data_IF_335710878322
#
_entry.id   IF_335710878322
#
_cell.length_a   1.000
_cell.length_b   1.000
_cell.length_c   1.000
_cell.angle_alpha   90.00
_cell.angle_beta   90.00
_cell.angle_gamma   90.00
#
_symmetry.space_group_name_H-M   'P 1'
#
loop_
_entity.id
_entity.type
_entity.pdbx_description
1 polymer ?
#
# COMPACT_ATOMS: atom_id res chain seq x y z
N UNK A 1 21.73 -56.17 32.71
CA UNK A 1 21.88 -54.99 33.38
C UNK A 1 23.24 -53.92 32.73
N UNK A 2 22.77 -53.29 32.44
CA UNK A 2 23.98 -52.27 32.00
C UNK A 2 23.92 -50.80 31.82
N UNK A 3 23.49 -49.40 32.51
CA UNK A 3 23.30 -48.07 33.13
C UNK A 3 23.27 -47.43 31.51
N UNK A 4 22.30 -46.88 31.12
CA UNK A 4 21.91 -45.43 30.06
C UNK A 4 22.28 -44.54 31.21
N UNK A 5 23.40 -44.04 30.95
CA UNK A 5 23.65 -42.35 31.18
C UNK A 5 22.74 -41.08 30.83
N UNK A 6 21.67 -40.92 31.53
CA UNK A 6 20.67 -39.90 31.61
C UNK A 6 21.32 -38.96 32.64
N UNK A 7 22.43 -38.71 32.75
CA UNK A 7 23.53 -37.76 33.76
C UNK A 7 24.21 -36.95 33.22
N UNK A 8 24.24 -36.58 31.46
CA UNK A 8 25.25 -35.60 31.14
C UNK A 8 24.68 -33.88 30.66
N UNK A 9 23.06 -34.30 30.16
CA UNK A 9 22.87 -32.87 29.96
C UNK A 9 22.17 -32.02 30.98
N UNK A 10 21.66 -32.18 32.27
CA UNK A 10 21.19 -31.72 33.42
C UNK A 10 22.73 -30.75 33.74
N UNK A 11 23.76 -31.56 34.35
CA UNK A 11 25.19 -31.02 34.64
C UNK A 11 25.37 -30.33 34.15
N UNK A 12 26.03 -30.33 32.56
CA UNK A 12 26.40 -29.27 31.57
C UNK A 12 25.47 -28.05 31.52
N UNK A 13 23.98 -27.90 31.69
CA UNK A 13 23.46 -26.68 31.55
C UNK A 13 23.49 -26.17 33.16
N UNK A 14 23.93 -26.72 34.61
CA UNK A 14 24.33 -26.53 35.88
C UNK A 14 25.30 -25.49 36.03
N UNK A 15 26.38 -25.84 34.89
CA UNK A 15 27.96 -25.07 35.15
C UNK A 15 27.81 -24.24 33.93
N UNK A 16 27.23 -24.27 32.92
CA UNK A 16 27.03 -22.82 32.03
C UNK A 16 26.19 -21.85 32.90
N UNK A 17 25.29 -21.67 33.69
CA UNK A 17 24.47 -21.49 34.47
C UNK A 17 25.37 -20.37 35.16
N UNK A 18 26.32 -21.41 35.93
CA UNK A 18 27.26 -20.33 37.06
C UNK A 18 28.28 -19.48 36.53
N UNK A 19 28.31 -20.55 35.38
CA UNK A 19 29.51 -19.40 34.41
C UNK A 19 29.28 -17.86 33.91
N UNK A 20 28.01 -18.01 33.57
CA UNK A 20 27.13 -17.28 33.09
C UNK A 20 26.91 -15.91 34.19
N UNK A 21 26.69 -15.95 35.24
CA UNK A 21 26.36 -15.67 36.40
C UNK A 21 27.42 -15.18 36.94
N UNK A 22 28.89 -15.56 37.34
CA UNK A 22 30.03 -15.18 37.22
C UNK A 22 30.23 -13.68 36.43
N UNK A 23 30.41 -14.35 35.01
CA UNK A 23 30.59 -13.33 33.79
C UNK A 23 29.39 -11.90 33.63
N UNK A 24 28.48 -12.47 34.31
CA UNK A 24 27.32 -11.01 34.82
C UNK A 24 28.20 -9.98 35.77
N UNK A 25 28.62 -10.82 37.02
CA UNK A 25 28.90 -10.25 38.05
C UNK A 25 30.07 -8.86 37.55
N UNK A 26 30.90 -9.85 37.27
CA UNK A 26 31.98 -9.00 37.08
C UNK A 26 31.81 -8.49 35.90
N UNK A 27 30.93 -8.16 35.16
CA UNK A 27 30.62 -7.14 34.10
C UNK A 27 29.67 -5.94 34.83
N UNK A 28 28.90 -6.50 35.76
CA UNK A 28 28.29 -5.49 36.55
C UNK A 28 28.98 -4.74 36.87
N UNK A 29 30.06 -5.17 37.85
CA UNK A 29 31.32 -4.70 38.85
C UNK A 29 31.95 -3.88 37.85
N UNK A 30 32.07 -3.84 36.48
CA UNK A 30 32.93 -2.77 35.68
C UNK A 30 31.97 -1.67 35.39
N UNK A 31 30.52 -1.79 35.38
CA UNK A 31 29.56 -0.33 35.40
C UNK A 31 28.88 -0.84 34.48
N UNK A 32 28.48 -1.77 33.52
CA UNK A 32 27.60 -2.41 32.62
C UNK A 32 26.34 -2.53 32.96
N UNK A 33 25.36 -1.93 32.56
CA UNK A 33 23.64 -2.63 33.15
C UNK A 33 23.36 -3.56 33.00
N UNK A 34 22.23 -4.41 33.75
CA UNK A 34 21.93 -5.47 33.48
C UNK A 34 20.80 -5.61 31.74
N UNK A 35 20.83 -4.55 31.18
CA UNK A 35 19.95 -4.59 29.69
C UNK A 35 20.96 -4.65 28.78
N UNK A 36 22.51 -4.53 29.50
CA UNK A 36 23.71 -4.40 28.57
C UNK A 36 24.01 -6.59 28.46
N UNK A 37 24.16 -6.78 29.37
CA UNK A 37 24.55 -8.14 29.48
C UNK A 37 23.60 -9.19 29.17
N UNK A 38 21.84 -8.58 29.07
CA UNK A 38 21.13 -9.78 28.82
C UNK A 38 21.39 -10.42 27.39
N UNK A 39 22.02 -9.60 26.66
CA UNK A 39 22.42 -10.01 25.03
C UNK A 39 23.63 -10.99 24.77
N UNK A 40 24.68 -11.02 25.98
CA UNK A 40 25.74 -12.02 26.19
C UNK A 40 25.53 -13.29 26.38
N UNK A 41 24.04 -13.94 26.75
CA UNK A 41 23.75 -14.91 27.22
C UNK A 41 23.67 -16.32 26.51
N UNK A 42 24.28 -15.53 24.90
CA UNK A 42 24.42 -16.91 24.27
C UNK A 42 25.50 -16.89 23.36
N UNK A 43 26.55 -16.04 23.87
CA UNK A 43 27.84 -16.35 22.85
C UNK A 43 28.47 -17.28 23.61
N UNK A 44 29.42 -17.98 22.42
CA UNK A 44 30.05 -19.02 22.72
C UNK A 44 31.04 -18.74 23.92
N UNK A 45 31.66 -17.51 24.00
CA UNK A 45 32.12 -17.18 25.86
C UNK A 45 31.66 -17.53 27.13
N UNK A 46 30.15 -17.24 27.33
CA UNK A 46 29.59 -17.70 27.83
C UNK A 46 28.54 -19.33 28.31
N UNK A 47 28.65 -19.89 27.01
CA UNK A 47 28.10 -20.99 26.96
C UNK A 47 29.52 -21.98 26.84
N UNK A 48 30.23 -22.26 27.79
CA UNK A 48 31.06 -23.29 27.91
C UNK A 48 30.81 -24.13 29.19
N UNK A 49 31.07 -25.46 28.89
CA UNK A 49 31.06 -26.36 30.33
C UNK A 49 32.07 -26.63 31.31
N UNK A 50 32.70 -25.28 31.56
CA UNK A 50 33.83 -24.86 32.36
C UNK A 50 33.51 -23.33 33.07
N UNK A 51 34.27 -23.43 34.63
CA UNK A 51 34.41 -22.31 35.16
C UNK A 51 35.12 -21.47 34.84
N UNK A 52 34.49 -19.64 35.49
CA UNK A 52 35.30 -18.94 34.84
C UNK A 52 36.34 -18.83 35.90
N UNK A 53 37.55 -18.70 34.84
CA UNK A 53 38.89 -18.57 36.04
C UNK A 53 39.51 -16.67 35.31
N UNK A 54 40.79 -16.18 36.57
CA UNK A 54 40.85 -15.43 36.06
C UNK A 54 41.92 -14.96 34.95
N UNK A 55 42.26 -16.53 34.48
CA UNK A 55 43.24 -15.92 33.19
C UNK A 55 42.03 -16.11 32.10
N UNK A 56 40.85 -17.25 32.49
CA UNK A 56 40.01 -17.39 31.10
C UNK A 56 38.85 -15.99 31.04
N UNK A 57 38.74 -15.30 32.04
CA UNK A 57 38.13 -13.78 32.06
C UNK A 57 38.99 -13.03 31.39
N UNK A 58 40.00 -12.84 31.65
CA UNK A 58 40.79 -11.79 30.94
C UNK A 58 41.04 -11.93 28.98
N UNK A 59 41.32 -13.14 29.01
CA UNK A 59 41.48 -13.63 27.57
C UNK A 59 39.71 -13.26 26.82
N UNK A 60 38.34 -13.50 27.32
CA UNK A 60 37.09 -13.49 26.93
C UNK A 60 36.79 -11.66 27.23
N UNK A 61 37.46 -11.19 27.63
CA UNK A 61 36.08 -9.95 28.36
C UNK A 61 36.49 -9.29 27.33
N UNK A 62 38.00 -8.79 26.67
CA UNK A 62 37.51 -8.01 25.58
C UNK A 62 36.50 -8.18 24.21
N UNK A 63 36.30 -9.81 24.22
CA UNK A 63 35.24 -9.94 23.25
C UNK A 63 34.01 -9.86 23.74
N UNK A 64 33.64 -9.86 24.92
CA UNK A 64 32.25 -9.46 25.84
C UNK A 64 31.69 -7.96 25.69
N UNK A 65 32.93 -7.32 26.01
CA UNK A 65 32.98 -5.86 26.14
C UNK A 65 32.15 -5.33 24.18
N UNK A 66 33.41 -5.99 23.66
CA UNK A 66 33.23 -5.58 22.34
C UNK A 66 31.49 -6.11 21.63
N UNK A 67 31.30 -7.47 21.96
CA UNK A 67 29.51 -7.63 21.66
C UNK A 67 28.63 -6.68 22.72
N UNK A 68 28.77 -6.11 23.97
CA UNK A 68 27.98 -5.62 24.59
C UNK A 68 27.64 -4.19 23.59
N UNK A 69 29.02 -3.50 23.34
CA UNK A 69 28.88 -2.24 22.52
C UNK A 69 28.11 -2.75 21.20
N UNK A 70 28.58 -3.83 20.42
CA UNK A 70 27.30 -4.32 19.11
C UNK A 70 25.95 -4.05 19.78
N UNK A 71 25.72 -4.84 20.87
CA UNK A 71 24.30 -5.13 21.52
C UNK A 71 23.44 -3.32 21.90
N UNK A 72 24.02 -2.99 22.71
CA UNK A 72 23.68 -1.37 22.72
C UNK A 72 23.10 -0.73 21.68
N UNK A 73 24.37 -0.75 20.57
CA UNK A 73 23.87 0.04 19.15
C UNK A 73 22.34 -0.83 18.72
N UNK A 74 22.46 -1.68 18.63
CA UNK A 74 21.33 -2.37 18.09
C UNK A 74 20.32 -2.17 18.87
N UNK A 75 20.26 -2.13 20.07
CA UNK A 75 18.79 -1.65 21.04
C UNK A 75 18.45 -0.63 20.61
N UNK A 76 19.41 0.50 20.88
CA UNK A 76 19.08 1.83 20.52
C UNK A 76 18.72 2.21 19.04
N UNK A 77 18.94 1.16 18.55
CA UNK A 77 18.08 1.55 17.14
C UNK A 77 16.51 0.57 17.27
N UNK A 78 16.74 -0.57 17.87
CA UNK A 78 15.43 -1.02 17.91
C UNK A 78 14.18 -0.06 18.59
N UNK A 79 14.78 0.75 19.78
CA UNK A 79 14.24 1.86 20.46
C UNK A 79 13.75 3.11 19.48
N UNK A 80 14.59 3.42 18.94
CA UNK A 80 14.92 4.49 17.83
C UNK A 80 13.37 4.03 17.20
N UNK A 81 13.70 3.10 16.45
CA UNK A 81 12.82 2.48 15.81
C UNK A 81 11.02 2.55 16.59
N UNK A 82 11.20 1.73 17.07
CA UNK A 82 9.62 1.79 17.69
C UNK A 82 9.29 2.99 18.16
N UNK A 83 10.21 3.94 18.78
CA UNK A 83 10.10 5.14 19.37
C UNK A 83 9.35 6.11 17.65
N UNK A 84 9.73 5.80 16.95
CA UNK A 84 9.11 6.59 15.22
C UNK A 84 8.21 5.96 14.92
N UNK A 85 8.07 4.55 15.15
CA UNK A 85 6.51 4.63 14.37
C UNK A 85 5.06 4.49 15.66
N UNK A 86 6.07 4.48 16.74
CA UNK A 86 4.72 5.55 17.93
C UNK A 86 4.53 6.84 17.36
N UNK A 87 5.22 7.56 17.54
CA UNK A 87 5.14 8.90 16.87
C UNK A 87 4.33 8.95 15.97
N UNK A 88 4.50 8.50 14.83
CA UNK A 88 3.86 8.22 13.45
C UNK A 88 2.33 7.52 13.77
N UNK A 89 2.31 6.45 14.67
CA UNK A 89 0.93 6.34 14.39
C UNK A 89 0.12 7.68 15.42
N UNK A 90 0.42 8.30 15.62
CA UNK A 90 -0.20 9.42 16.52
C UNK A 90 -0.63 10.06 15.73
N UNK A 91 0.45 10.57 14.72
CA UNK A 91 0.18 11.58 13.13
C UNK A 91 -1.01 11.19 12.45
N UNK A 92 -0.66 9.43 12.35
CA UNK A 92 -2.14 9.01 11.83
C UNK A 92 -3.62 8.99 12.79
N UNK A 93 -3.69 8.88 13.55
CA UNK A 93 -4.56 9.04 14.76
C UNK A 93 -5.15 10.83 14.51
N UNK A 94 -4.42 11.29 14.42
CA UNK A 94 -4.79 13.12 14.60
C UNK A 94 -5.55 13.05 13.31
N UNK A 95 -4.32 12.56 12.25
CA UNK A 95 -5.33 12.86 11.01
C UNK A 95 -6.26 12.22 10.40
N UNK A 96 -6.49 10.92 11.57
CA UNK A 96 -8.21 10.43 11.11
C UNK A 96 -9.09 11.02 11.93
N UNK A 97 -8.82 11.90 13.06
CA UNK A 97 -9.80 12.69 13.88
C UNK A 97 -10.30 13.78 13.25
N UNK A 98 -8.77 14.53 12.03
CA UNK A 98 -8.81 15.91 10.91
C UNK A 98 -9.97 15.29 10.14
N UNK A 99 -9.62 14.22 9.39
CA UNK A 99 -10.52 13.85 8.07
C UNK A 99 -12.44 13.53 8.48
N UNK A 100 -12.41 13.34 9.99
CA UNK A 100 -13.89 12.52 10.35
C UNK A 100 -14.58 14.59 9.88
N UNK A 101 -13.91 15.20 10.07
CA UNK A 101 -15.09 16.94 10.22
C UNK A 101 -15.18 17.25 8.43
N UNK A 102 -14.79 16.05 7.67
CA UNK A 102 -14.93 16.27 5.70
C UNK A 102 -15.86 15.13 5.42
N UNK A 103 -16.33 15.49 4.52
CA UNK A 103 -17.15 14.52 3.97
C UNK A 103 -16.58 13.92 2.97
N UNK A 104 -16.74 12.25 2.69
CA UNK A 104 -15.30 11.28 2.43
C UNK A 104 -14.82 11.47 0.74
N UNK A 105 -15.48 12.15 0.20
CA UNK A 105 -15.20 12.44 -1.43
C UNK A 105 -14.09 13.61 -0.97
N UNK A 106 -13.88 14.20 -0.44
CA UNK A 106 -12.43 15.28 0.48
C UNK A 106 -11.59 14.42 0.76
N UNK A 107 -11.63 13.31 1.30
CA UNK A 107 -10.67 12.18 1.59
C UNK A 107 -9.65 11.79 0.87
N UNK A 108 -10.24 11.67 -0.29
CA UNK A 108 -9.42 11.32 -1.58
C UNK A 108 -8.60 12.28 -2.03
N UNK A 109 -8.83 13.51 -1.48
CA UNK A 109 -7.18 14.86 -2.32
C UNK A 109 -6.81 14.60 -0.91
N UNK A 110 -6.70 13.92 0.38
CA UNK A 110 -5.76 14.24 1.60
C UNK A 110 -4.86 13.24 1.74
N UNK A 111 -3.35 13.85 1.57
CA UNK A 111 -2.26 13.49 2.07
C UNK A 111 -2.16 11.88 2.47
N UNK A 112 -2.09 10.89 2.79
CA UNK A 112 -1.83 9.75 3.72
C UNK A 112 -0.68 10.22 4.41
N UNK A 113 -1.11 9.61 6.09
CA UNK A 113 -0.38 10.37 6.95
C UNK A 113 0.88 9.60 7.28
N UNK A 114 1.71 9.08 5.85
CA UNK A 114 3.01 9.49 5.45
C UNK A 114 4.00 10.37 5.45
N UNK A 115 2.68 11.12 4.26
CA UNK A 115 3.06 12.04 3.71
C UNK A 115 2.99 13.20 4.41
N UNK A 116 2.42 13.14 5.69
CA UNK A 116 2.21 14.67 6.74
C UNK A 116 3.20 14.04 7.77
N UNK A 117 3.95 13.20 8.17
CA UNK A 117 4.95 12.78 8.34
C UNK A 117 6.15 13.68 8.24
N UNK A 118 6.24 13.44 6.53
CA UNK A 118 7.47 14.69 5.78
C UNK A 118 7.13 16.06 5.90
N UNK A 119 5.86 16.77 6.46
CA UNK A 119 5.25 18.44 6.34
C UNK A 119 6.49 18.76 7.85
N UNK A 120 7.36 19.93 7.53
CA UNK A 120 8.54 20.38 8.29
C UNK A 120 8.33 20.62 9.66
N UNK A 121 7.07 20.60 9.97
CA UNK A 121 6.53 20.52 11.28
C UNK A 121 6.47 19.49 12.01
N UNK A 122 5.67 18.04 11.53
CA UNK A 122 5.67 17.18 11.76
C UNK A 122 6.85 16.41 11.85
N UNK A 123 7.85 16.10 10.83
CA UNK A 123 9.22 16.04 10.32
C UNK A 123 9.99 16.08 12.05
N UNK A 124 10.02 17.50 12.12
CA UNK A 124 10.52 17.90 13.17
C UNK A 124 10.09 17.17 14.93
N UNK A 125 9.30 17.07 14.81
CA UNK A 125 8.75 16.16 15.76
C UNK A 125 8.73 14.81 16.08
N UNK A 126 8.84 14.37 15.23
CA UNK A 126 9.03 13.22 14.89
C UNK A 126 10.50 12.56 14.97
N UNK A 127 11.28 13.54 14.61
CA UNK A 127 12.85 13.04 14.89
C UNK A 127 13.63 13.68 16.24
N UNK A 128 12.41 14.18 17.04
CA UNK A 128 13.28 14.35 18.36
C UNK A 128 13.65 12.98 19.29
N UNK A 129 14.91 13.37 20.31
CA UNK A 129 15.44 12.00 20.91
C UNK A 129 14.64 11.30 21.36
N UNK A 130 15.09 10.14 21.26
CA UNK A 130 13.94 8.40 21.44
C UNK A 130 13.54 9.06 22.99
N UNK A 131 14.22 9.13 24.22
CA UNK A 131 13.98 9.71 25.63
C UNK A 131 12.57 10.83 25.24
N UNK A 132 12.32 11.70 24.88
CA UNK A 132 11.34 12.60 24.63
C UNK A 132 10.12 11.96 24.52
N UNK A 133 9.35 12.44 25.60
CA UNK A 133 7.74 11.71 25.63
C UNK A 133 6.90 12.60 24.50
N UNK A 134 6.96 12.58 23.51
CA UNK A 134 6.17 12.97 22.27
C UNK A 134 4.76 12.50 22.44
N UNK A 135 3.77 13.12 22.35
CA UNK A 135 2.56 13.05 22.74
C UNK A 135 1.58 13.94 21.78
N UNK A 136 -0.03 13.81 21.80
CA UNK A 136 -0.72 14.76 20.93
C UNK A 136 -1.00 15.99 20.81
N UNK A 137 -0.44 16.59 22.27
CA UNK A 137 -0.78 18.15 22.38
C UNK A 137 0.84 18.33 21.57
N UNK A 138 2.05 17.76 21.51
CA UNK A 138 3.22 17.90 20.97
C UNK A 138 3.02 18.40 19.66
N UNK A 139 1.87 17.84 18.62
CA UNK A 139 1.63 18.47 17.10
C UNK A 139 0.76 19.45 17.41
N UNK A 140 -0.10 20.02 18.35
CA UNK A 140 -0.90 20.91 18.59
C UNK A 140 -0.72 22.22 17.42
N UNK A 141 0.51 22.61 17.44
CA UNK A 141 0.91 24.10 16.45
C UNK A 141 0.88 23.27 14.68
N UNK A 142 1.58 22.13 14.68
CA UNK A 142 1.21 21.25 13.34
C UNK A 142 0.07 21.40 13.08
N UNK A 143 -0.74 20.69 13.66
CA UNK A 143 -2.37 20.72 13.31
C UNK A 143 -2.91 22.11 13.03
N UNK A 144 -2.77 23.09 13.89
CA UNK A 144 -3.30 24.16 13.49
C UNK A 144 -2.78 25.01 11.74
N UNK A 145 -1.75 24.55 11.27
CA UNK A 145 -1.25 24.97 10.38
C UNK A 145 -1.45 23.71 9.29
N UNK A 146 -2.27 22.61 9.87
CA UNK A 146 -2.73 21.18 8.76
C UNK A 146 -2.99 22.09 7.54
N UNK A 147 -3.99 22.42 7.52
CA UNK A 147 -4.75 23.09 6.13
C UNK A 147 -4.05 23.43 5.55
N UNK A 148 -3.09 24.73 5.50
CA UNK A 148 -2.08 25.09 4.48
C UNK A 148 -1.17 24.08 4.39
N UNK A 149 -0.65 23.24 5.09
CA UNK A 149 0.42 22.36 4.55
C UNK A 149 -0.51 21.36 3.52
N UNK A 150 -1.58 20.86 3.65
CA UNK A 150 -2.12 20.32 3.25
C UNK A 150 -2.57 21.06 1.43
N UNK A 151 -2.56 22.16 1.48
CA UNK A 151 -2.56 23.09 0.31
C UNK A 151 -1.71 22.97 -0.30
N UNK A 152 -0.30 23.61 0.16
CA UNK A 152 0.88 23.24 -0.09
C UNK A 152 1.48 22.06 -1.11
N UNK A 153 1.28 20.88 -0.28
CA UNK A 153 1.60 19.55 -0.56
C UNK A 153 0.65 19.67 -1.86
N UNK A 154 -0.70 19.49 -2.03
CA UNK A 154 -1.32 19.25 -3.09
C UNK A 154 -0.72 20.08 -4.42
N UNK A 155 -0.54 21.46 -4.27
CA UNK A 155 0.08 22.49 -5.48
C UNK A 155 0.94 21.87 -5.93
N UNK A 156 2.59 21.18 -5.50
CA UNK A 156 3.52 21.14 -5.34
C UNK A 156 3.46 20.00 -6.22
N UNK A 157 2.94 18.99 -5.73
CA UNK A 157 2.40 17.33 -6.96
C UNK A 157 1.48 18.23 -7.42
N UNK A 158 0.64 18.84 -7.81
CA UNK A 158 0.13 19.21 -8.97
C UNK A 158 1.18 19.72 -10.38
N UNK A 159 1.97 20.54 -9.35
CA UNK A 159 2.62 21.28 -10.58
C UNK A 159 3.92 19.71 -10.91
N UNK A 160 4.75 19.15 -10.31
CA UNK A 160 5.18 18.13 -10.79
C UNK A 160 4.71 17.15 -11.61
N UNK A 161 3.24 17.03 -11.58
CA UNK A 161 2.57 16.22 -12.52
C UNK A 161 1.94 16.74 -13.85
N UNK A 162 2.01 18.14 -13.43
CA UNK A 162 2.06 19.17 -14.52
C UNK A 162 3.01 19.79 -15.55
N UNK A 163 4.07 19.40 -15.17
CA UNK A 163 5.26 19.31 -15.42
C UNK A 163 6.03 18.18 -16.17
N UNK A 164 5.46 16.60 -15.84
CA UNK A 164 5.92 15.85 -16.01
C UNK A 164 4.47 15.35 -17.35
N UNK A 165 3.57 16.08 -17.79
CA UNK A 165 2.88 15.45 -18.22
C UNK A 165 3.00 16.74 -19.86
N UNK A 166 3.48 17.95 -19.57
CA UNK A 166 3.48 18.81 -20.17
C UNK A 166 5.11 18.65 -21.10
N UNK A 167 6.07 18.22 -20.26
CA UNK A 167 7.19 17.90 -20.83
C UNK A 167 7.04 16.54 -22.79
N UNK A 168 6.20 15.73 -22.37
CA UNK A 168 5.39 15.40 -23.78
C UNK A 168 4.58 15.48 -24.59
N UNK A 169 3.43 16.24 -24.05
CA UNK A 169 2.55 17.24 -24.65
C UNK A 169 2.01 18.15 -24.30
N UNK A 170 1.86 19.23 -25.56
CA UNK A 170 1.43 20.36 -25.56
C UNK A 170 0.34 20.18 -25.60
N UNK A 171 -0.99 20.96 -24.45
CA UNK A 171 -2.31 20.90 -24.49
C UNK A 171 -3.13 21.71 -24.86
N UNK A 172 -4.05 22.08 -25.71
CA UNK A 172 -4.87 23.05 -26.03
C UNK A 172 -4.91 24.31 -24.69
N UNK A 173 -4.59 25.65 -25.17
CA UNK A 173 -4.83 26.87 -24.98
C UNK A 173 -6.01 26.93 -23.86
N UNK A 174 -5.77 27.15 -22.94
CA UNK A 174 -6.55 26.90 -21.70
C UNK A 174 -7.08 25.96 -21.12
N UNK A 175 -6.52 24.90 -21.47
CA UNK A 175 -7.05 23.17 -20.91
C UNK A 175 -5.96 22.92 -20.06
N UNK A 176 -6.53 22.24 -18.75
CA UNK A 176 -5.46 21.85 -17.84
C UNK A 176 -5.23 20.59 -18.34
N UNK A 177 -3.69 20.30 -18.49
CA UNK A 177 -3.38 19.02 -18.88
C UNK A 177 -3.27 17.98 -17.94
N UNK A 178 -3.43 18.31 -16.39
CA UNK A 178 -3.76 17.26 -15.54
C UNK A 178 -5.52 16.64 -16.09
N UNK A 179 -6.31 17.55 -16.26
CA UNK A 179 -7.67 16.91 -16.36
C UNK A 179 -7.81 16.09 -17.77
N UNK A 180 -7.31 16.48 -18.89
CA UNK A 180 -6.93 15.55 -19.87
C UNK A 180 -7.20 14.09 -19.55
N UNK A 181 -8.07 13.57 -20.45
CA UNK A 181 -8.12 11.91 -20.26
C UNK A 181 -7.19 10.96 -20.64
N UNK A 182 -6.24 11.76 -21.34
CA UNK A 182 -4.53 10.85 -21.85
C UNK A 182 -3.73 11.41 -20.78
N UNK A 183 -3.96 11.95 -19.44
CA UNK A 183 -2.96 12.01 -18.52
C UNK A 183 -3.04 10.97 -17.93
N UNK A 184 -2.32 9.99 -18.05
CA UNK A 184 -2.15 8.45 -17.04
C UNK A 184 -0.78 8.35 -16.83
N UNK A 185 -0.94 8.38 -15.58
CA UNK A 185 0.21 7.92 -15.08
C UNK A 185 0.80 6.83 -14.30
N UNK A 186 2.04 6.24 -13.89
CA UNK A 186 2.47 5.68 -13.16
C UNK A 186 3.04 5.47 -12.24
N UNK A 187 3.58 4.36 -11.48
CA UNK A 187 4.12 4.77 -9.93
C UNK A 187 5.13 4.08 -10.60
N UNK A 188 6.37 4.83 -10.05
CA UNK A 188 8.05 4.61 -10.51
C UNK A 188 8.69 2.99 -9.68
N UNK A 189 8.09 2.37 -8.65
CA UNK A 189 7.96 0.94 -7.86
C UNK A 189 7.81 0.28 -8.78
N UNK A 190 9.17 -0.65 -9.17
CA UNK A 190 9.31 -1.50 -9.65
C UNK A 190 8.14 -2.81 -9.58
N UNK A 191 7.52 -2.93 -8.83
CA UNK A 191 6.58 -3.63 -8.12
C UNK A 191 5.08 -3.29 -7.98
N UNK A 192 4.77 -2.43 -8.19
CA UNK A 192 3.60 -1.55 -8.38
C UNK A 192 3.07 -2.10 -9.38
N UNK A 193 1.63 -2.46 -9.48
CA UNK A 193 0.68 -2.10 -11.26
C UNK A 193 0.39 -0.96 -10.99
N UNK A 194 0.05 0.10 -10.43
CA UNK A 194 -0.71 0.93 -10.27
C UNK A 194 -0.53 1.79 -11.42
N UNK A 195 -1.40 2.14 -12.50
CA UNK A 195 -1.69 3.35 -12.76
C UNK A 195 -2.93 4.11 -12.84
N UNK A 196 -2.70 5.39 -13.02
CA UNK A 196 -3.87 6.14 -12.43
C UNK A 196 -4.34 7.61 -13.46
N UNK A 197 -5.27 8.11 -13.37
CA UNK A 197 -5.97 8.82 -14.25
C UNK A 197 -5.96 10.43 -12.81
N UNK A 198 -5.58 11.34 -12.93
CA UNK A 198 -5.83 12.60 -12.24
C UNK A 198 -7.07 12.18 -10.82
N UNK A 199 -8.33 11.77 -11.38
CA UNK A 199 -8.85 11.45 -10.33
C UNK A 199 -8.13 10.67 -9.22
N UNK A 200 -7.46 9.83 -9.70
CA UNK A 200 -7.16 8.29 -8.94
C UNK A 200 -5.86 8.62 -8.26
N UNK A 201 -4.90 9.87 -8.90
CA UNK A 201 -3.48 9.66 -8.30
C UNK A 201 -3.50 10.16 -6.71
N UNK A 202 -3.90 10.69 -6.27
CA UNK A 202 -4.42 11.18 -4.56
C UNK A 202 -4.13 10.16 -4.06
N UNK A 203 -5.02 8.90 -3.99
CA UNK A 203 -5.42 7.70 -3.54
C UNK A 203 -4.30 6.78 -3.75
N UNK A 204 -3.11 6.60 -4.78
CA UNK A 204 -2.34 5.69 -4.74
C UNK A 204 -1.62 5.19 -3.28
N UNK A 205 -2.39 4.41 -2.80
CA UNK A 205 -0.72 3.89 -2.07
C UNK A 205 0.32 2.41 -2.54
N UNK A 206 1.46 2.32 -2.44
CA UNK A 206 2.02 1.18 -3.24
C UNK A 206 2.13 0.13 -2.07
N UNK A 207 1.58 -0.64 -3.05
CA UNK A 207 1.93 -2.15 -2.07
C UNK A 207 3.33 -2.43 -1.48
N UNK A 208 4.37 -2.47 -2.45
CA UNK A 208 5.76 -2.49 -1.91
C UNK A 208 5.92 -2.01 -0.50
N UNK A 209 5.07 -0.92 -0.35
CA UNK A 209 5.63 -0.26 1.21
C UNK A 209 4.51 -0.49 2.40
N UNK A 210 3.38 -1.09 1.74
CA UNK A 210 1.97 -1.54 2.29
C UNK A 210 2.07 -3.28 3.37
N UNK A 211 2.48 -4.30 2.43
CA UNK A 211 2.20 -5.28 3.32
C UNK A 211 3.41 -6.11 3.60
N UNK A 212 3.86 -5.81 4.59
CA UNK A 212 4.15 -6.47 5.72
C UNK A 212 3.88 -6.63 6.95
N UNK A 213 2.87 -7.17 7.46
CA UNK A 213 2.53 -7.39 8.99
C UNK A 213 3.16 -8.30 9.52
N UNK A 214 3.96 -8.80 9.08
CA UNK A 214 5.00 -9.76 9.28
C UNK A 214 6.14 -9.81 9.37
N UNK A 215 7.12 -8.94 9.17
CA UNK A 215 8.68 -8.79 9.05
C UNK A 215 9.49 -7.52 10.06
N UNK A 216 8.91 -7.95 11.30
CA UNK A 216 9.56 -7.92 12.18
C UNK A 216 10.96 -7.96 12.31
N UNK A 217 11.82 -8.48 11.22
CA UNK A 217 12.56 -9.80 11.07
C UNK A 217 13.80 -9.24 9.78
N UNK A 218 13.46 -8.93 8.31
CA UNK A 218 13.52 -9.23 7.08
C UNK A 218 13.83 -7.57 6.65
N UNK A 219 14.99 -7.56 6.46
CA UNK A 219 16.20 -6.13 5.55
C UNK A 219 14.99 -5.12 5.29
N UNK A 220 14.64 -4.19 6.29
CA UNK A 220 13.95 -3.17 5.98
C UNK A 220 15.49 -2.11 6.41
N UNK A 221 15.61 -1.40 5.94
CA UNK A 221 16.67 -0.23 5.76
C UNK A 221 16.58 0.04 7.14
N UNK A 222 18.38 0.79 8.04
CA UNK A 222 17.97 0.85 9.47
C UNK A 222 17.42 2.17 9.21
N UNK A 223 16.16 2.35 9.86
CA UNK A 223 14.85 3.50 10.40
C UNK A 223 15.45 4.56 11.18
N UNK A 224 15.90 5.24 11.11
CA UNK A 224 16.94 6.16 12.13
C UNK A 224 16.17 7.47 12.13
N UNK A 225 15.25 7.73 11.42
CA UNK A 225 14.35 9.47 11.26
C UNK A 225 13.20 9.05 10.06
N UNK A 226 12.31 10.36 10.41
CA UNK A 226 11.04 10.37 9.93
C UNK A 226 11.37 10.15 8.09
N UNK A 227 12.28 10.27 7.56
CA UNK A 227 12.78 10.37 6.32
C UNK A 227 13.03 8.94 5.61
N UNK A 228 13.72 8.37 6.77
CA UNK A 228 14.12 6.71 6.73
C UNK A 228 12.28 6.25 6.43
N UNK A 229 11.60 6.43 7.49
CA UNK A 229 10.46 5.81 7.65
C UNK A 229 9.26 6.01 6.62
N UNK A 230 9.83 7.34 6.10
CA UNK A 230 9.17 7.67 4.50
C UNK A 230 9.35 6.69 3.59
N UNK A 231 10.68 6.73 3.48
CA UNK A 231 11.39 5.77 2.04
C UNK A 231 10.74 4.19 2.34
N UNK A 232 10.75 3.94 3.41
CA UNK A 232 10.01 2.05 3.94
C UNK A 232 8.62 2.27 3.84
N UNK A 233 7.80 3.17 4.12
CA UNK A 233 6.44 2.98 4.00
C UNK A 233 5.59 3.91 2.86
N UNK A 234 6.17 5.13 2.65
CA UNK A 234 5.55 6.03 1.92
C UNK A 234 6.08 6.37 0.62
N UNK A 235 7.56 6.07 0.29
CA UNK A 235 7.95 6.71 -1.11
C UNK A 235 7.12 5.87 -2.44
N UNK A 236 6.37 6.65 -2.99
CA UNK A 236 6.22 6.19 -4.02
C UNK A 236 6.01 7.81 -5.28
N UNK A 237 6.74 7.54 -6.57
CA UNK A 237 6.92 8.59 -6.92
C UNK A 237 6.21 8.31 -8.44
N UNK A 238 5.54 9.55 -8.78
CA UNK A 238 4.99 8.98 -10.10
C UNK A 238 5.67 9.60 -11.64
N UNK A 239 5.20 9.21 -12.27
CA UNK A 239 5.79 9.21 -14.04
C UNK A 239 4.00 9.32 -14.69
N UNK A 240 4.44 10.16 -15.90
CA UNK A 240 3.65 10.33 -16.46
C UNK A 240 4.07 9.16 -17.70
N UNK A 241 2.88 7.95 -18.11
CA UNK A 241 3.09 6.43 -18.77
C UNK A 241 2.92 6.88 -19.97
N UNK A 242 3.75 7.89 -21.04
CA UNK A 242 3.61 8.38 -22.43
C UNK A 242 3.43 6.31 -23.29
N UNK A 243 2.92 5.67 -23.00
CA UNK A 243 2.90 4.57 -23.42
C UNK A 243 1.16 4.53 -23.47
N UNK A 244 0.80 4.65 -22.20
CA UNK A 244 -0.42 4.01 -21.87
C UNK A 244 -1.67 5.25 -22.29
N UNK A 245 -0.81 6.68 -22.54
CA UNK A 245 -1.53 8.07 -23.06
C UNK A 245 -1.80 7.77 -23.98
N UNK A 246 -0.76 7.68 -24.73
CA UNK A 246 -1.12 7.38 -26.32
C UNK A 246 -1.62 6.51 -26.50
N UNK A 247 -2.53 5.29 -25.88
CA UNK A 247 -3.19 4.41 -26.05
C UNK A 247 -4.86 4.59 -25.81
N UNK A 248 -4.71 5.48 -24.77
CA UNK A 248 -5.66 5.81 -24.04
C UNK A 248 -6.16 7.57 -25.51
N UNK A 249 -5.12 7.69 -25.79
CA UNK A 249 -5.53 9.00 -26.94
C UNK A 249 -6.64 7.99 -28.35
N UNK A 250 -6.29 7.09 -28.37
CA UNK A 250 -6.54 6.23 -29.62
C UNK A 250 -8.15 5.64 -28.84
N UNK A 251 -8.34 5.77 -27.70
CA UNK A 251 -9.72 5.25 -27.50
C UNK A 251 -10.34 6.53 -27.49
N UNK A 252 -10.12 7.76 -26.89
CA UNK A 252 -10.47 8.90 -26.80
C UNK A 252 -11.27 9.29 -28.52
N UNK A 253 -9.95 8.88 -29.56
CA UNK A 253 -10.45 9.11 -31.06
C UNK A 253 -11.33 8.56 -31.70
N UNK A 254 -11.39 6.93 -30.67
CA UNK A 254 -12.72 6.10 -31.31
C UNK A 254 -14.26 6.85 -30.71
N UNK A 255 -13.99 7.13 -29.72
CA UNK A 255 -15.28 8.06 -29.18
C UNK A 255 -15.38 9.17 -29.80
N UNK A 256 -15.02 9.43 -31.27
CA UNK A 256 -15.16 10.71 -31.89
C UNK A 256 -14.71 12.17 -31.06
N UNK A 257 -13.45 11.94 -30.51
CA UNK A 257 -13.38 13.58 -29.45
C UNK A 257 -11.58 13.26 -30.17
N UNK A 258 -11.44 14.72 -29.28
CA UNK A 258 -10.19 15.37 -29.40
C UNK A 258 -9.46 14.70 -28.18
N UNK A 259 -8.21 14.03 -28.58
CA UNK A 259 -7.24 13.55 -27.17
C UNK A 259 -6.94 14.93 -26.74
N UNK A 260 -6.36 16.04 -27.46
CA UNK A 260 -5.94 17.49 -26.98
C UNK A 260 -6.74 18.56 -26.33
N UNK A 261 -8.25 18.02 -26.08
CA UNK A 261 -8.96 18.96 -25.41
C UNK A 261 -10.08 18.12 -24.55
N UNK A 262 -10.80 16.91 -24.83
CA UNK A 262 -11.15 16.05 -23.86
C UNK A 262 -10.60 15.80 -22.67
N UNK A 263 -11.19 16.03 -21.68
CA UNK A 263 -11.25 15.94 -20.29
C UNK A 263 -11.06 14.33 -19.87
N UNK A 264 -10.82 13.49 -19.01
CA UNK A 264 -11.11 12.72 -18.13
C UNK A 264 -12.85 12.67 -17.89
N UNK A 265 -13.73 13.57 -16.85
CA UNK A 265 -15.08 13.79 -16.75
C UNK A 265 -15.66 14.08 -17.90
N UNK A 266 -15.42 14.60 -19.35
CA UNK A 266 -16.36 14.32 -20.41
C UNK A 266 -16.06 12.44 -20.86
N UNK A 267 -15.29 11.78 -20.65
CA UNK A 267 -15.16 10.77 -20.96
C UNK A 267 -15.83 9.67 -19.84
N UNK A 268 -15.87 10.12 -18.91
CA UNK A 268 -16.88 9.79 -18.15
C UNK A 268 -18.26 9.76 -18.17
N UNK A 269 -18.85 10.86 -18.25
CA UNK A 269 -20.19 11.18 -18.86
C UNK A 269 -20.26 10.75 -20.19
N UNK A 270 -19.58 10.23 -21.06
CA UNK A 270 -20.16 10.27 -22.13
C UNK A 270 -20.23 8.19 -22.25
N UNK A 271 -19.72 7.83 -21.17
CA UNK A 271 -20.24 6.54 -20.68
C UNK A 271 -20.01 5.40 -21.69
N UNK A 272 -18.93 5.35 -22.90
CA UNK A 272 -19.02 4.52 -23.55
C UNK A 272 -18.08 3.38 -22.94
N UNK A 273 -18.92 2.45 -23.75
CA UNK A 273 -18.19 1.06 -23.59
C UNK A 273 -17.66 0.40 -24.56
N UNK A 274 -16.51 -0.21 -23.99
CA UNK A 274 -15.58 -0.83 -25.01
C UNK A 274 -15.38 -2.22 -25.10
N UNK A 275 -14.77 -2.94 -26.14
CA UNK A 275 -13.81 -4.10 -25.60
C UNK A 275 -12.59 -4.50 -26.35
N UNK A 276 -11.80 -5.07 -25.71
CA UNK A 276 -10.31 -5.55 -26.21
C UNK A 276 -9.98 -6.83 -27.00
N UNK A 277 -10.14 -6.65 -28.18
CA UNK A 277 -9.49 -7.59 -28.84
C UNK A 277 -8.53 -8.68 -28.91
N UNK A 278 -7.69 -8.19 -27.88
CA UNK A 278 -6.12 -9.53 -27.57
C UNK A 278 -7.44 -9.99 -26.66
N UNK A 279 -7.89 -10.06 -25.37
CA UNK A 279 -8.36 -10.39 -24.50
C UNK A 279 -8.78 -11.85 -24.78
N UNK A 280 -8.68 -12.86 -24.37
CA UNK A 280 -8.87 -14.13 -24.79
C UNK A 280 -10.74 -14.56 -24.36
N UNK A 281 -11.20 -14.94 -24.79
CA UNK A 281 -12.87 -15.25 -24.49
C UNK A 281 -12.42 -16.47 -23.45
N UNK A 282 -13.09 -15.62 -22.09
CA UNK A 282 -13.65 -16.46 -20.64
C UNK A 282 -15.00 -16.82 -20.98
N UNK A 283 -14.94 -17.36 -19.38
CA UNK A 283 -16.28 -18.04 -19.28
C UNK A 283 -16.92 -17.66 -17.96
N UNK A 284 -17.85 -17.35 -17.91
CA UNK A 284 -18.83 -16.16 -16.99
C UNK A 284 -20.02 -16.81 -17.27
N UNK A 285 -20.66 -16.84 -15.64
CA UNK A 285 -21.95 -17.41 -15.48
C UNK A 285 -23.08 -15.94 -15.78
N UNK A 286 -24.29 -17.09 -15.97
CA UNK A 286 -25.15 -16.18 -16.13
C UNK A 286 -25.84 -15.67 -14.96
N UNK A 287 -26.81 -14.31 -15.04
CA UNK A 287 -27.48 -13.96 -14.21
C UNK A 287 -28.31 -15.07 -13.82
N UNK A 288 -28.54 -15.76 -12.56
CA UNK A 288 -29.46 -16.97 -12.11
C UNK A 288 -28.37 -18.15 -12.13
N UNK A 289 -27.23 -18.13 -12.53
CA UNK A 289 -26.42 -19.01 -12.41
C UNK A 289 -26.45 -20.73 -13.11
N UNK A 290 -27.59 -20.94 -14.00
CA UNK A 290 -27.87 -22.07 -14.58
C UNK A 290 -27.06 -22.28 -15.95
N UNK A 291 -26.60 -21.44 -16.78
CA UNK A 291 -25.79 -21.01 -17.97
C UNK A 291 -24.19 -20.33 -18.04
N UNK A 292 -23.50 -21.39 -18.66
CA UNK A 292 -22.29 -20.50 -19.01
C UNK A 292 -22.61 -19.79 -20.46
N UNK A 293 -22.01 -18.84 -19.86
CA UNK A 293 -21.34 -17.87 -20.97
C UNK A 293 -20.09 -17.97 -21.41
N UNK A 294 -20.00 -17.76 -22.91
CA UNK A 294 -18.49 -17.60 -23.35
C UNK A 294 -18.61 -15.76 -24.02
N UNK A 295 -17.55 -15.00 -23.71
CA UNK A 295 -17.96 -13.84 -24.10
C UNK A 295 -16.65 -12.88 -23.19
N UNK A 296 -16.20 -11.59 -23.81
CA UNK A 296 -15.09 -10.56 -23.71
C UNK A 296 -15.73 -9.77 -22.85
N UNK A 297 -14.58 -9.18 -22.02
CA UNK A 297 -15.59 -8.37 -20.85
C UNK A 297 -15.79 -7.06 -21.72
N UNK A 298 -16.92 -6.43 -21.24
CA UNK A 298 -17.12 -4.70 -21.99
C UNK A 298 -16.96 -3.84 -20.85
N UNK A 299 -15.63 -3.57 -20.74
CA UNK A 299 -15.39 -2.10 -20.19
C UNK A 299 -15.08 -0.59 -20.10
N UNK A 300 -15.31 0.08 -19.34
CA UNK A 300 -14.92 1.68 -19.38
C UNK A 300 -14.21 1.82 -19.91
N UNK A 301 -13.66 3.04 -20.05
CA UNK A 301 -12.24 3.45 -20.63
C UNK A 301 -11.32 3.53 -19.58
N UNK A 302 -12.18 4.09 -18.10
CA UNK A 302 -10.98 3.94 -17.29
C UNK A 302 -10.59 2.58 -16.87
N UNK A 303 -11.09 1.47 -17.28
CA UNK A 303 -11.12 0.37 -16.82
C UNK A 303 -10.26 -0.70 -18.15
N UNK A 304 -10.27 0.17 -19.32
CA UNK A 304 -9.63 -0.77 -20.49
C UNK A 304 -8.03 0.13 -20.12
N UNK A 305 -7.46 1.01 -19.72
CA UNK A 305 -6.02 1.67 -19.34
C UNK A 305 -5.65 0.38 -18.19
N UNK A 306 -6.56 0.00 -17.31
CA UNK A 306 -5.90 -0.56 -16.39
C UNK A 306 -5.91 -2.12 -16.36
N UNK A 307 -6.25 -2.48 -17.98
CA UNK A 307 -6.22 -3.72 -18.18
C UNK A 307 -5.38 -4.24 -18.63
N UNK A 308 -4.42 -5.46 -18.57
CA UNK A 308 -3.13 -5.61 -19.69
C UNK A 308 -3.07 -5.65 -20.85
N UNK A 309 -2.13 -4.73 -21.06
CA UNK A 309 -2.37 -4.88 -23.04
C UNK A 309 -3.27 -4.05 -23.45
N UNK A 310 -3.43 -2.95 -23.61
CA UNK A 310 -4.20 -2.45 -24.62
C UNK A 310 -3.81 -2.72 -26.41
N UNK A 311 -4.29 -3.67 -26.56
CA UNK A 311 -4.31 -4.56 -27.84
C UNK A 311 -5.04 -3.41 -28.54
N UNK A 312 -5.78 -4.10 -29.48
CA UNK A 312 -6.81 -3.57 -30.85
C UNK A 312 -7.56 -3.34 -29.59
N UNK A 313 -8.36 -1.76 -29.48
CA UNK A 313 -9.87 -1.64 -28.65
C UNK A 313 -11.12 -1.50 -29.45
N UNK A 314 -12.35 -1.90 -29.61
CA UNK A 314 -13.31 -1.62 -30.06
C UNK A 314 -14.22 -0.70 -28.98
N UNK A 315 -14.82 0.29 -29.79
CA UNK A 315 -15.83 0.83 -29.20
C UNK A 315 -17.15 -0.13 -29.51
N UNK A 316 -17.99 -0.49 -28.06
CA UNK A 316 -19.01 -1.29 -28.74
C UNK A 316 -20.36 -0.37 -29.12
N UNK A 317 -20.78 -1.00 -30.31
CA UNK A 317 -21.64 -0.27 -31.39
C UNK A 317 -23.17 -0.89 -30.76
N UNK A 318 -23.95 0.03 -31.15
CA UNK A 318 -25.48 -0.79 -30.88
C UNK A 318 -25.99 -1.91 -31.41
N UNK A 319 -25.40 -1.94 -32.57
CA UNK A 319 -25.55 -3.47 -33.16
C UNK A 319 -24.68 -4.66 -32.16
N UNK A 320 -24.06 -3.59 -31.32
CA UNK A 320 -23.33 -5.11 -30.35
C UNK A 320 -24.11 -5.44 -29.30
N UNK A 321 -24.85 -4.43 -29.03
CA UNK A 321 -25.98 -4.41 -27.89
C UNK A 321 -27.02 -5.64 -27.62
N UNK A 322 -26.87 -6.48 -28.85
CA UNK A 322 -28.09 -7.31 -28.99
C UNK A 322 -27.51 -8.77 -28.36
N UNK A 323 -25.94 -8.49 -28.42
CA UNK A 323 -24.70 -9.69 -27.70
C UNK A 323 -24.73 -9.28 -26.22
N UNK A 324 -24.73 -7.76 -25.89
CA UNK A 324 -24.66 -7.78 -24.62
C UNK A 324 -25.59 -8.71 -23.40
N UNK A 325 -24.98 -9.82 -22.66
CA UNK A 325 -24.99 -10.11 -22.19
C UNK A 325 -24.92 -9.55 -20.37
N UNK A 326 -25.47 -9.27 -20.02
CA UNK A 326 -25.32 -9.32 -18.11
C UNK A 326 -24.56 -10.57 -17.32
N UNK A 327 -23.90 -10.54 -16.45
CA UNK A 327 -23.07 -11.67 -16.14
C UNK A 327 -22.74 -11.55 -14.64
N UNK A 328 -23.05 -12.67 -13.71
CA UNK A 328 -22.95 -12.58 -12.31
C UNK A 328 -21.63 -12.22 -12.38
N UNK A 329 -21.05 -11.86 -11.78
CA UNK A 329 -19.94 -11.23 -11.22
C UNK A 329 -19.48 -12.85 -10.81
N UNK A 330 -18.45 -13.38 -10.54
CA UNK A 330 -18.19 -14.33 -10.08
C UNK A 330 -17.86 -13.61 -8.55
N UNK A 331 -18.43 -14.18 -7.87
CA UNK A 331 -18.63 -13.96 -6.00
C UNK A 331 -16.85 -13.75 -6.00
N UNK A 332 -16.48 -12.01 -5.84
CA UNK A 332 -15.24 -12.58 -4.84
C UNK A 332 -14.74 -12.98 -3.89
N UNK A 333 -14.00 -14.30 -4.66
CA UNK A 333 -14.00 -15.26 -3.81
C UNK A 333 -12.92 -15.20 -2.09
N UNK A 334 -12.37 -13.94 -2.27
CA UNK A 334 -11.89 -13.13 -1.21
C UNK A 334 -12.89 -12.13 -0.81
N UNK A 335 -13.43 -12.03 0.59
CA UNK A 335 -13.75 -10.59 1.28
C UNK A 335 -12.82 -9.70 1.25
N UNK A 336 -12.61 -8.86 0.32
CA UNK A 336 -11.38 -7.82 -0.07
C UNK A 336 -12.44 -6.64 1.22
N UNK A 337 -11.89 -6.51 2.12
CA UNK A 337 -12.23 -5.34 3.02
C UNK A 337 -11.65 -3.64 2.26
N UNK A 338 -12.54 -3.57 1.14
CA UNK A 338 -11.42 -2.24 0.52
C UNK A 338 -12.81 -1.12 -0.43
N UNK A 339 -13.98 -1.46 0.34
CA UNK A 339 -15.42 -0.33 0.01
C UNK A 339 -15.31 0.49 1.02
N UNK A 340 -15.29 2.24 1.07
CA UNK A 340 -15.89 2.96 2.04
C UNK A 340 -17.00 3.66 1.63
N UNK A 341 -17.97 4.06 2.34
CA UNK A 341 -19.21 4.72 2.16
C UNK A 341 -18.67 6.09 2.19
N UNK A 342 -19.51 6.99 0.38
CA UNK A 342 -18.99 8.47 0.72
C UNK A 342 -19.83 9.31 1.42
N UNK A 343 -20.78 8.49 1.92
CA UNK A 343 -21.84 9.84 2.87
C UNK A 343 -22.02 9.67 4.40
N UNK A 344 -20.73 8.97 4.71
CA UNK A 344 -20.56 9.42 6.09
C UNK A 344 -18.75 8.54 6.63
N UNK A 345 -18.96 9.01 7.64
CA UNK A 345 -17.74 8.53 8.55
C UNK A 345 -17.14 7.22 8.96
N UNK A 346 -18.28 6.44 9.10
CA UNK A 346 -18.11 5.25 9.98
C UNK A 346 -16.73 4.05 9.31
N UNK A 347 -16.56 4.35 7.88
CA UNK A 347 -15.46 3.50 7.28
C UNK A 347 -14.14 3.81 7.31
N UNK A 348 -14.04 5.28 8.25
CA UNK A 348 -13.52 5.55 7.86
C UNK A 348 -11.51 5.05 8.17
N UNK A 349 -10.85 4.33 7.58
CA UNK A 349 -9.46 3.68 7.52
C UNK A 349 -10.20 2.23 8.13
N UNK A 350 -11.27 1.76 8.01
CA UNK A 350 -12.13 0.23 8.15
C UNK A 350 -12.78 -0.02 6.99
N UNK A 351 -12.26 -0.11 5.90
CA UNK A 351 -13.05 -0.73 4.72
C UNK A 351 -13.67 -1.51 5.26
N UNK A 352 -14.62 -2.13 4.18
CA UNK A 352 -15.36 -3.18 4.54
C UNK A 352 -15.50 -4.03 2.90
N UNK A 353 -16.45 -4.56 3.37
CA UNK A 353 -16.89 -5.73 1.94
C UNK A 353 -17.49 -4.94 1.08
N UNK A 354 -18.08 -5.09 -0.15
CA UNK A 354 -18.53 -4.51 -0.97
C UNK A 354 -20.16 -4.75 -0.42
N UNK A 355 -20.54 -5.79 0.13
CA UNK A 355 -21.78 -6.46 0.63
C UNK A 355 -22.45 -5.54 1.73
N UNK A 356 -21.54 -5.45 2.62
CA UNK A 356 -21.28 -5.17 3.84
C UNK A 356 -21.76 -3.10 3.94
N UNK A 357 -20.78 -2.67 2.54
CA UNK A 357 -20.78 -1.13 3.00
C UNK A 357 -22.30 -0.93 2.34
N UNK A 358 -22.84 -1.81 0.97
CA UNK A 358 -23.77 -1.63 0.16
C UNK A 358 -24.94 -2.04 1.02
N UNK A 359 -24.87 -2.43 2.05
CA UNK A 359 -25.99 -2.54 2.80
C UNK A 359 -26.08 -1.10 3.75
N UNK A 360 -25.39 -1.15 4.41
CA UNK A 360 -25.15 -0.07 4.98
C UNK A 360 -25.16 1.15 4.24
N UNK A 361 -25.33 1.81 3.07
CA UNK A 361 -25.32 2.70 1.84
C UNK A 361 -27.21 2.53 1.96
N UNK A 362 -28.00 1.51 2.11
CA UNK A 362 -28.92 1.32 2.24
C UNK A 362 -29.91 1.52 3.74
N UNK A 363 -29.55 0.92 4.29
CA UNK A 363 -29.71 0.75 5.81
C UNK A 363 -29.62 2.55 6.17
N UNK A 364 -28.54 3.13 6.20
CA UNK A 364 -28.26 4.26 6.64
C UNK A 364 -28.35 5.50 5.69
N UNK A 365 -28.60 5.43 4.39
CA UNK A 365 -28.25 6.25 3.67
C UNK A 365 -29.76 6.59 2.52
N UNK A 366 -30.49 4.75 2.77
CA UNK A 366 -31.50 5.30 1.66
C UNK A 366 -31.08 4.79 0.47
N UNK A 367 -30.38 4.31 0.36
CA UNK A 367 -29.58 3.79 -1.32
C UNK A 367 -29.93 2.81 -1.67
N UNK A 368 -30.72 2.56 -2.10
CA UNK A 368 -31.27 1.29 -3.06
C UNK A 368 -30.54 0.52 -4.12
N UNK A 369 -29.58 1.18 -4.68
CA UNK A 369 -28.86 0.87 -5.60
C UNK A 369 -27.50 1.64 -5.37
N UNK A 370 -26.47 1.75 -4.63
CA UNK A 370 -25.58 2.29 -4.15
C UNK A 370 -24.35 1.95 -5.79
N UNK A 371 -23.86 3.40 -6.36
CA UNK A 371 -22.70 3.31 -7.42
C UNK A 371 -21.49 3.07 -6.93
N UNK A 372 -20.68 2.69 -7.42
CA UNK A 372 -19.10 2.68 -7.07
C UNK A 372 -18.66 4.25 -7.53
N UNK A 373 -17.87 5.34 -7.20
CA UNK A 373 -17.22 6.57 -7.41
C UNK A 373 -18.37 6.92 -7.03
N UNK A 374 -19.65 7.16 -6.51
CA UNK A 374 -20.87 7.83 -6.47
C UNK A 374 -21.37 7.66 -4.49
N UNK A 375 -21.31 6.76 -4.56
CA UNK A 375 -22.37 6.14 -3.01
C UNK A 375 -21.26 5.37 -2.41
N UNK A 376 -20.12 4.64 -2.69
CA UNK A 376 -19.19 3.49 -2.48
C UNK A 376 -17.91 4.07 -3.21
N UNK A 377 -16.87 4.01 -2.07
CA UNK A 377 -15.58 4.36 -2.75
C UNK A 377 -14.15 3.39 -2.48
N UNK A 378 -13.37 3.39 -3.01
CA UNK A 378 -12.48 1.95 -2.95
C UNK A 378 -10.84 3.10 -1.72
N UNK A 379 -10.92 2.27 -0.69
CA UNK A 379 -9.79 2.30 0.14
C UNK A 379 -8.45 2.72 -1.07
N UNK A 380 -7.68 4.26 -0.48
CA UNK A 380 -6.71 4.70 -1.32
C UNK A 380 -6.12 3.60 -1.31
N UNK A 381 -5.13 3.14 -2.57
CA UNK A 381 -4.67 2.05 -2.80
C UNK A 381 -4.84 0.42 -3.31
N UNK A 382 -6.15 0.39 -2.76
CA UNK A 382 -7.09 -0.73 -3.22
C UNK A 382 -7.44 -0.64 -4.80
N UNK A 383 -6.95 -1.95 -5.71
CA UNK A 383 -7.07 -1.59 -6.88
C UNK A 383 -7.94 -3.03 -6.62
N UNK A 384 -9.34 -2.90 -7.82
CA UNK A 384 -9.90 -3.74 -8.28
C UNK A 384 -9.03 -4.76 -9.60
N UNK A 385 -8.22 -5.27 -8.55
CA UNK A 385 -7.51 -6.41 -9.56
C UNK A 385 -8.74 -6.85 -11.02
N UNK A 386 -9.51 -7.11 -10.75
CA UNK A 386 -10.45 -8.02 -11.42
C UNK A 386 -12.01 -7.09 -11.33
N UNK A 387 -12.34 -5.97 -11.89
CA UNK A 387 -13.73 -5.89 -12.33
C UNK A 387 -13.82 -6.43 -13.18
N UNK A 388 -14.42 -7.79 -13.11
CA UNK A 388 -15.05 -8.84 -13.47
C UNK A 388 -16.14 -8.01 -14.29
N UNK A 389 -16.50 -7.91 -15.89
CA UNK A 389 -17.63 -7.35 -16.54
C UNK A 389 -18.78 -7.47 -15.91
N UNK A 390 -19.33 -6.60 -15.43
CA UNK A 390 -20.96 -6.86 -15.15
C UNK A 390 -21.55 -7.17 -16.71
N UNK A 391 -21.03 -7.31 -17.30
CA UNK A 391 -21.56 -7.00 -18.95
C UNK A 391 -20.02 -7.58 -19.74
N UNK A 392 -20.66 -8.57 -20.44
CA UNK A 392 -19.60 -9.55 -21.66
C UNK A 392 -20.82 -8.82 -23.06
N UNK A 393 -19.73 -8.67 -23.90
CA UNK A 393 -19.99 -9.14 -25.33
C UNK A 393 -19.53 -10.85 -26.09
N UNK A 394 -21.20 -11.57 -25.98
CA UNK A 394 -21.27 -12.81 -26.04
C UNK A 394 -20.59 -13.34 -27.09
N UNK A 395 -19.69 -14.53 -27.32
CA UNK A 395 -19.32 -15.20 -28.58
C UNK A 395 -19.33 -16.42 -28.21
N UNK A 396 -19.85 -17.16 -29.52
CA UNK A 396 -19.52 -18.83 -29.78
C UNK A 396 -18.83 -18.91 -29.02
N UNK A 397 -18.62 -20.44 -28.40
CA UNK A 397 -17.74 -20.98 -27.48
C UNK A 397 -16.42 -21.74 -28.03
N UNK A 398 -15.30 -21.31 -28.49
CA UNK A 398 -14.34 -21.14 -28.83
C UNK A 398 -14.47 -23.35 -29.06
N UNK A 399 -14.33 -23.65 -30.54
CA UNK A 399 -14.82 -24.73 -31.05
C UNK A 399 -13.26 -25.85 -30.78
N UNK A 400 -12.41 -25.06 -29.62
CA UNK A 400 -11.26 -26.11 -29.93
C UNK A 400 -10.77 -25.73 -28.27
N UNK A 401 -10.36 -26.56 -27.70
CA UNK A 401 -9.53 -26.96 -26.62
C UNK A 401 -7.73 -26.91 -26.75
N UNK A 402 -7.45 -25.89 -26.80
CA UNK A 402 -5.61 -25.97 -27.18
C UNK A 402 -5.25 -25.70 -26.15
N UNK A 403 -3.96 -26.41 -25.37
CA UNK A 403 -4.15 -26.66 -23.92
C UNK A 403 -3.64 -25.72 -23.12
N UNK A 404 -3.88 -25.33 -22.08
CA UNK A 404 -3.42 -24.28 -21.41
C UNK A 404 -1.67 -24.58 -21.06
N UNK A 405 -0.60 -23.65 -21.80
CA UNK A 405 0.83 -23.65 -21.71
C UNK A 405 1.04 -22.94 -22.69
N UNK A 406 0.83 -21.28 -22.64
CA UNK A 406 2.00 -20.41 -23.35
C UNK A 406 2.16 -19.25 -22.31
N UNK A 407 3.26 -19.34 -20.88
CA UNK A 407 3.67 -18.33 -20.63
C UNK A 407 5.04 -17.27 -22.00
N UNK A 408 4.37 -16.28 -21.88
CA UNK A 408 5.53 -14.91 -22.48
C UNK A 408 5.53 -13.60 -21.43
#
# INVERSE_FOLDING_TARGET
MGKIRCGGSNRSRGVQEKRFSKIKEHLLELGYTEQDVRGIKYNQSADRDNELTSRGWNMIRSGLEAKIQQNCVQQAKVECRATLYKRANIVKGLLKTYKQNFLPIIWQDMPPYIDVCMFPMFKAILNHPTEDNVMEDSFADAMNELPDLIADWQQRREADLWTAVTTHFQPADGIDPLKLAIAVFSCKSKECPGHFTNTDIWQHQCPSHGSSNNTWYSSVSEIQNASDLYKNLGYWELSFDTMRSAKVADVVCLASRDPATTTAEEMDVLDFRFVTLDCRVQEYASVGGNVTLHGRPVLSWQLLFKAWGLGEVHLLMPEDKAKKQHVLRRPWRQKYSVFCCQHCSDNLDNPKSYEEVTGHARDMHGIDTPKINHDLFLTPGAELLEELPLYILEFEKPRTSWPSYFNY
#
